data_IF_129788430766
#
_entry.id   IF_129788430766
#
_cell.length_a   1.000
_cell.length_b   1.000
_cell.length_c   1.000
_cell.angle_alpha   90.00
_cell.angle_beta   90.00
_cell.angle_gamma   90.00
#
_symmetry.space_group_name_H-M   'P 1'
#
loop_
_entity.id
_entity.type
_entity.pdbx_description
1 polymer ?
#
# COMPACT_ATOMS: atom_id res chain seq x y z
N UNK A 1 57.06 6.23 -12.04
CA UNK A 1 55.20 6.19 -11.70
C UNK A 1 55.08 5.22 -13.05
N UNK A 2 55.50 5.47 -14.15
CA UNK A 2 54.58 4.96 -15.10
C UNK A 2 54.83 3.88 -15.86
N UNK A 3 56.73 2.83 -15.40
CA UNK A 3 56.75 1.66 -15.30
C UNK A 3 55.87 0.35 -14.46
N UNK A 4 56.01 1.17 -12.96
CA UNK A 4 54.72 0.49 -12.21
C UNK A 4 53.45 0.14 -12.96
N UNK A 5 52.59 1.52 -13.54
CA UNK A 5 51.11 1.26 -13.83
C UNK A 5 51.46 0.62 -14.91
N UNK A 6 52.10 0.40 -16.39
CA UNK A 6 52.39 -0.31 -17.58
C UNK A 6 52.69 -2.09 -17.00
N UNK A 7 53.07 -2.67 -16.00
CA UNK A 7 53.27 -4.04 -15.72
C UNK A 7 51.83 -4.20 -14.74
N UNK A 8 51.29 -2.69 -13.86
CA UNK A 8 50.32 -3.91 -13.48
C UNK A 8 48.85 -3.76 -14.72
N UNK A 9 48.98 -2.51 -15.06
CA UNK A 9 47.91 -3.11 -16.68
C UNK A 9 48.42 -4.36 -17.30
N UNK A 10 49.53 -4.75 -17.57
CA UNK A 10 49.70 -5.69 -18.00
C UNK A 10 49.33 -7.13 -17.80
N UNK A 11 49.66 -7.04 -16.42
CA UNK A 11 49.40 -8.54 -15.56
C UNK A 11 47.64 -8.43 -15.21
N UNK A 12 47.13 -7.43 -15.26
CA UNK A 12 45.20 -7.56 -14.99
C UNK A 12 44.76 -8.22 -16.09
N UNK A 13 45.32 -7.33 -17.66
CA UNK A 13 44.90 -8.04 -18.84
C UNK A 13 45.22 -9.67 -19.04
N UNK A 14 46.09 -10.12 -18.47
CA UNK A 14 46.61 -11.71 -19.13
C UNK A 14 45.41 -12.17 -17.63
N UNK A 15 45.54 -11.90 -16.85
CA UNK A 15 44.57 -12.62 -15.39
C UNK A 15 43.06 -12.48 -16.73
N UNK A 16 42.84 -11.95 -16.77
CA UNK A 16 41.22 -11.25 -17.38
C UNK A 16 41.45 -12.37 -18.59
N UNK A 17 42.01 -12.64 -19.28
CA UNK A 17 42.06 -13.35 -20.64
C UNK A 17 42.31 -14.80 -20.46
N UNK A 18 43.21 -14.75 -19.52
CA UNK A 18 43.15 -16.60 -18.78
C UNK A 18 41.51 -17.03 -17.86
N UNK A 19 41.23 -16.18 -17.40
CA UNK A 19 40.05 -16.49 -16.69
C UNK A 19 38.37 -16.40 -17.95
N UNK A 20 38.83 -15.49 -18.85
CA UNK A 20 37.63 -16.15 -20.56
C UNK A 20 37.62 -17.13 -20.71
N UNK A 21 39.33 -17.44 -21.33
CA UNK A 21 39.64 -18.29 -22.00
C UNK A 21 38.73 -20.09 -20.99
N UNK A 22 39.31 -19.82 -19.57
CA UNK A 22 38.84 -21.07 -18.84
C UNK A 22 37.15 -21.25 -18.61
N UNK A 23 36.60 -20.18 -18.92
CA UNK A 23 34.82 -20.28 -18.93
C UNK A 23 34.40 -20.95 -20.40
N UNK A 24 35.62 -20.19 -21.00
CA UNK A 24 35.16 -20.66 -22.53
C UNK A 24 34.12 -19.44 -23.13
N UNK A 25 34.42 -18.25 -22.73
CA UNK A 25 33.56 -16.88 -23.26
C UNK A 25 34.16 -16.19 -24.14
N UNK A 26 33.92 -16.20 -25.44
CA UNK A 26 33.96 -15.61 -26.49
C UNK A 26 34.45 -14.41 -26.29
N UNK A 27 35.67 -14.07 -26.86
CA UNK A 27 36.70 -12.51 -26.32
C UNK A 27 36.16 -11.38 -27.33
N UNK A 28 35.02 -10.98 -26.38
CA UNK A 28 34.78 -9.84 -26.69
C UNK A 28 35.46 -8.14 -26.32
N UNK A 29 35.71 -7.42 -27.43
CA UNK A 29 36.84 -5.99 -26.53
C UNK A 29 35.62 -5.28 -25.22
N UNK A 30 34.29 -5.36 -25.68
CA UNK A 30 33.65 -4.90 -25.06
C UNK A 30 33.68 -5.60 -23.46
N UNK A 31 33.60 -6.55 -23.43
CA UNK A 31 33.15 -7.44 -22.06
C UNK A 31 35.07 -7.22 -21.64
N UNK A 32 35.81 -7.21 -22.25
CA UNK A 32 37.70 -7.17 -21.69
C UNK A 32 37.65 -5.35 -21.30
N UNK A 33 36.65 -4.21 -22.02
CA UNK A 33 36.89 -3.12 -21.56
C UNK A 33 35.88 -3.23 -20.06
N UNK A 34 34.82 -3.55 -19.87
CA UNK A 34 34.04 -3.78 -18.74
C UNK A 34 34.92 -4.28 -17.25
N UNK A 35 35.38 -5.51 -17.76
CA UNK A 35 36.80 -6.41 -17.07
C UNK A 35 37.99 -5.39 -16.27
N UNK A 36 37.98 -4.97 -17.51
CA UNK A 36 39.29 -3.74 -16.75
C UNK A 36 39.06 -2.38 -16.42
N UNK A 37 38.16 -2.10 -16.18
CA UNK A 37 37.30 -0.82 -15.67
C UNK A 37 37.14 -1.30 -14.29
N UNK A 38 36.03 -2.44 -13.98
CA UNK A 38 35.61 -3.12 -12.96
C UNK A 38 36.41 -3.91 -12.38
N UNK A 39 37.81 -4.04 -12.43
CA UNK A 39 38.71 -5.21 -11.88
C UNK A 39 38.13 -5.88 -10.60
N UNK A 40 37.93 -4.71 -9.54
CA UNK A 40 37.93 -5.34 -8.02
C UNK A 40 36.86 -6.52 -8.34
N UNK A 41 35.69 -6.40 -9.37
CA UNK A 41 34.42 -7.56 -9.57
C UNK A 41 34.72 -8.42 -10.36
N UNK A 42 35.50 -8.38 -10.60
CA UNK A 42 36.25 -9.38 -11.64
C UNK A 42 35.66 -10.58 -11.99
N UNK A 43 35.71 -11.36 -10.75
CA UNK A 43 34.70 -12.83 -10.35
C UNK A 43 33.17 -12.56 -10.04
N UNK A 44 32.80 -11.59 -9.90
CA UNK A 44 31.35 -11.47 -10.08
C UNK A 44 30.41 -11.51 -11.83
N UNK A 45 31.68 -10.29 -12.23
CA UNK A 45 31.35 -10.20 -13.48
C UNK A 45 31.46 -10.95 -14.72
N UNK A 46 32.65 -12.01 -14.05
CA UNK A 46 33.03 -13.29 -14.85
C UNK A 46 31.85 -14.79 -15.01
N UNK A 47 31.55 -14.49 -13.91
CA UNK A 47 30.00 -15.42 -13.31
C UNK A 47 28.90 -14.70 -13.99
N UNK A 48 28.52 -13.60 -14.35
CA UNK A 48 27.59 -13.28 -15.22
C UNK A 48 27.61 -13.45 -16.33
N UNK A 49 29.27 -13.06 -16.75
CA UNK A 49 29.00 -13.52 -18.37
C UNK A 49 28.92 -14.78 -18.97
N UNK A 50 28.68 -15.94 -18.10
CA UNK A 50 28.77 -17.47 -18.33
C UNK A 50 27.43 -17.01 -17.96
N UNK A 51 26.93 -17.32 -17.06
CA UNK A 51 25.34 -17.22 -16.93
C UNK A 51 24.40 -16.68 -18.11
N UNK A 52 24.41 -15.40 -18.96
CA UNK A 52 24.44 -14.96 -19.55
C UNK A 52 24.39 -15.64 -21.04
N UNK A 53 25.50 -16.29 -21.20
CA UNK A 53 25.69 -17.67 -22.54
C UNK A 53 24.92 -18.55 -21.99
N UNK A 54 24.75 -19.05 -20.76
CA UNK A 54 24.34 -20.36 -20.26
C UNK A 54 22.79 -19.93 -20.92
N UNK A 55 21.96 -18.99 -20.47
CA UNK A 55 20.54 -18.90 -20.68
C UNK A 55 20.38 -18.08 -21.88
N UNK A 56 21.79 -17.87 -23.12
CA UNK A 56 21.39 -17.84 -24.40
C UNK A 56 21.16 -15.93 -24.76
N UNK A 57 21.65 -15.42 -23.25
CA UNK A 57 21.09 -13.49 -23.59
C UNK A 57 22.60 -13.48 -24.49
N UNK A 58 22.13 -12.47 -25.16
CA UNK A 58 23.35 -12.01 -26.29
C UNK A 58 23.74 -10.45 -25.71
N UNK A 59 25.31 -10.32 -25.64
CA UNK A 59 25.25 -9.32 -25.37
C UNK A 59 24.97 -8.32 -26.38
N UNK A 60 24.57 -6.96 -26.43
CA UNK A 60 24.85 -5.77 -26.70
C UNK A 60 25.26 -4.81 -26.27
N UNK A 61 25.29 -3.64 -26.87
CA UNK A 61 25.99 -2.39 -26.32
C UNK A 61 25.55 -1.99 -25.26
N UNK A 62 23.92 -1.88 -25.22
CA UNK A 62 23.05 -1.52 -24.42
C UNK A 62 23.06 -2.29 -22.87
N UNK A 63 23.28 -3.43 -23.19
CA UNK A 63 23.60 -4.69 -21.97
C UNK A 63 24.51 -4.79 -21.38
N UNK A 64 25.79 -3.96 -22.31
CA UNK A 64 27.28 -4.21 -21.73
C UNK A 64 27.22 -2.46 -20.58
N UNK A 65 26.11 -1.37 -21.01
CA UNK A 65 26.42 -0.24 -20.31
C UNK A 65 26.02 -0.61 -19.01
N UNK A 66 24.69 -1.29 -19.04
CA UNK A 66 23.77 -1.62 -17.85
C UNK A 66 24.73 -1.92 -16.94
N UNK A 67 25.42 -3.43 -17.36
CA UNK A 67 26.47 -4.13 -16.37
C UNK A 67 27.45 -3.18 -16.10
N UNK A 68 27.76 -2.45 -17.01
CA UNK A 68 28.88 -1.57 -16.31
C UNK A 68 28.40 -0.32 -14.98
N UNK A 69 27.20 -0.22 -15.40
CA UNK A 69 26.53 0.40 -14.35
C UNK A 69 26.02 0.28 -13.27
N UNK A 70 25.75 -1.40 -12.81
CA UNK A 70 25.49 -1.80 -11.82
C UNK A 70 26.50 -3.16 -11.32
N UNK A 71 27.74 -3.05 -11.94
CA UNK A 71 28.44 -4.48 -11.29
C UNK A 71 28.55 -4.76 -9.89
N UNK A 72 27.84 -3.67 -9.13
CA UNK A 72 27.40 -4.34 -7.35
C UNK A 72 26.72 -5.50 -7.59
N UNK A 73 25.56 -5.52 -8.72
CA UNK A 73 24.39 -6.57 -8.30
C UNK A 73 24.71 -7.56 -9.38
N UNK A 74 25.66 -7.72 -10.19
CA UNK A 74 25.79 -8.85 -11.01
C UNK A 74 25.90 -9.97 -10.33
N UNK A 75 26.19 -9.99 -8.81
CA UNK A 75 25.60 -11.70 -8.48
C UNK A 75 24.54 -11.71 -7.99
N UNK A 76 23.58 -10.64 -7.62
CA UNK A 76 22.24 -11.08 -7.57
C UNK A 76 21.64 -11.20 -8.70
N UNK A 77 22.28 -10.84 -9.94
CA UNK A 77 21.46 -10.89 -11.41
C UNK A 77 21.82 -12.36 -11.63
N UNK A 78 23.02 -12.94 -11.18
CA UNK A 78 23.58 -14.22 -11.48
C UNK A 78 23.11 -15.08 -10.78
N UNK A 79 22.81 -15.11 -9.49
CA UNK A 79 21.79 -16.13 -8.68
C UNK A 79 20.01 -16.10 -8.96
N UNK A 80 19.32 -15.04 -9.54
CA UNK A 80 18.44 -15.21 -10.13
C UNK A 80 18.40 -15.42 -11.97
N UNK A 81 18.61 -15.43 -12.35
CA UNK A 81 19.22 -16.31 -13.88
C UNK A 81 19.55 -17.67 -13.27
N UNK A 82 20.57 -18.07 -12.62
CA UNK A 82 20.45 -19.82 -12.36
C UNK A 82 19.64 -19.69 -12.13
N UNK A 83 18.81 -19.48 -10.73
CA UNK A 83 17.51 -20.24 -10.42
C UNK A 83 16.30 -20.18 -11.45
N UNK A 84 16.19 -19.04 -11.84
CA UNK A 84 15.29 -19.26 -13.62
C UNK A 84 15.90 -20.70 -13.90
N UNK A 85 16.89 -20.53 -14.57
CA UNK A 85 17.18 -21.66 -15.47
C UNK A 85 17.04 -23.11 -14.36
N UNK A 86 17.74 -22.94 -13.68
CA UNK A 86 17.49 -24.73 -12.56
C UNK A 86 15.52 -25.12 -12.74
N UNK A 87 14.84 -23.79 -12.09
CA UNK A 87 13.47 -24.17 -12.21
C UNK A 87 12.33 -24.28 -13.35
N UNK A 88 13.24 -24.24 -14.59
CA UNK A 88 12.47 -24.28 -16.17
C UNK A 88 11.73 -22.99 -16.21
N UNK A 89 12.10 -22.02 -15.54
CA UNK A 89 11.49 -20.44 -15.98
C UNK A 89 11.98 -20.04 -17.45
N UNK A 90 11.45 -19.63 -18.70
CA UNK A 90 11.49 -19.01 -19.29
C UNK A 90 12.23 -17.61 -18.79
N UNK A 91 13.62 -16.68 -19.07
CA UNK A 91 14.79 -15.90 -18.68
C UNK A 91 14.15 -14.65 -19.56
N UNK A 92 13.78 -14.97 -21.08
CA UNK A 92 13.12 -14.00 -22.03
C UNK A 92 11.57 -13.35 -21.65
N UNK A 93 11.52 -13.80 -20.60
CA UNK A 93 9.98 -13.64 -20.33
C UNK A 93 9.84 -12.18 -19.35
N UNK A 94 11.21 -12.16 -18.83
CA UNK A 94 11.48 -10.95 -17.88
C UNK A 94 13.00 -10.04 -18.70
N UNK A 95 12.68 -8.86 -18.78
CA UNK A 95 13.54 -8.03 -19.42
C UNK A 95 15.06 -7.94 -18.72
N UNK A 96 16.31 -8.41 -18.89
CA UNK A 96 17.48 -8.26 -18.36
C UNK A 96 17.66 -7.06 -18.00
N UNK A 97 17.43 -5.66 -18.48
CA UNK A 97 17.18 -4.57 -17.64
C UNK A 97 16.65 -4.70 -16.07
N UNK A 98 15.02 -5.24 -16.25
CA UNK A 98 14.33 -4.93 -15.10
C UNK A 98 15.45 -6.20 -14.14
N UNK A 99 15.78 -7.19 -14.61
CA UNK A 99 16.52 -8.05 -13.97
C UNK A 99 17.70 -7.56 -12.95
N UNK A 100 18.65 -6.34 -13.40
CA UNK A 100 20.05 -5.58 -12.47
C UNK A 100 18.81 -4.59 -11.77
N UNK A 101 17.59 -3.97 -12.19
CA UNK A 101 16.87 -3.18 -11.67
C UNK A 101 16.58 -3.44 -10.03
N UNK A 102 15.79 -4.90 -9.99
CA UNK A 102 15.09 -5.82 -9.19
C UNK A 102 15.73 -6.73 -8.54
N UNK A 103 17.75 -6.45 -8.73
CA UNK A 103 18.53 -7.16 -8.14
C UNK A 103 18.67 -7.20 -6.39
N UNK A 104 18.79 -6.74 -6.15
CA UNK A 104 18.82 -6.49 -4.70
C UNK A 104 17.47 -6.80 -3.83
N UNK A 105 16.64 -6.32 -4.59
CA UNK A 105 15.64 -7.89 -3.64
C UNK A 105 15.74 -9.65 -4.29
N UNK A 106 16.74 -9.89 -4.63
CA UNK A 106 16.34 -11.57 -5.27
C UNK A 106 16.31 -12.15 -4.37
N UNK A 107 16.79 -12.32 -3.06
CA UNK A 107 16.39 -13.11 -2.06
C UNK A 107 14.60 -13.77 -2.01
N UNK A 108 13.78 -12.08 -1.53
CA UNK A 108 12.31 -11.96 -1.81
C UNK A 108 11.71 -12.33 -3.29
N UNK A 109 12.13 -12.18 -4.18
CA UNK A 109 11.91 -12.63 -5.02
C UNK A 109 11.96 -14.04 -5.49
N UNK A 110 12.65 -14.70 -5.08
CA UNK A 110 12.99 -16.43 -5.49
C UNK A 110 12.82 -16.65 -4.08
N UNK A 111 12.23 -16.36 -3.17
CA UNK A 111 10.75 -16.93 -2.27
C UNK A 111 9.71 -16.91 -2.91
N UNK A 112 9.38 -15.58 -3.48
CA UNK A 112 7.77 -16.11 -3.71
C UNK A 112 7.34 -16.63 -5.16
N UNK A 113 8.61 -16.32 -6.23
CA UNK A 113 8.58 -17.85 -7.17
C UNK A 113 8.43 -19.17 -6.72
N UNK A 114 9.32 -19.37 -5.47
CA UNK A 114 9.68 -21.20 -4.97
C UNK A 114 7.94 -20.85 -4.70
N UNK A 115 7.40 -19.87 -3.64
CA UNK A 115 6.14 -20.58 -3.47
C UNK A 115 5.10 -21.06 -4.04
N UNK A 116 5.02 -19.87 -5.97
CA UNK A 116 4.04 -20.37 -6.84
C UNK A 116 4.48 -21.24 -7.44
N UNK A 117 5.62 -21.56 -7.64
CA UNK A 117 6.12 -22.67 -8.25
C UNK A 117 5.62 -23.94 -7.34
N UNK A 118 5.70 -24.14 -6.09
CA UNK A 118 5.37 -25.29 -5.28
C UNK A 118 3.34 -25.44 -5.17
N UNK A 119 3.20 -24.41 -5.30
CA UNK A 119 1.40 -24.29 -6.00
C UNK A 119 0.70 -24.33 -7.00
N UNK A 120 1.89 -24.39 -7.98
CA UNK A 120 1.22 -24.75 -9.59
C UNK A 120 0.72 -23.09 -10.10
N UNK A 121 1.21 -22.19 -9.37
CA UNK A 121 0.40 -20.40 -9.73
C UNK A 121 1.55 -20.36 -10.05
N UNK A 122 2.53 -20.25 -10.97
CA UNK A 122 3.45 -19.50 -11.67
C UNK A 122 3.46 -19.52 -13.23
N UNK A 123 2.73 -18.66 -13.96
CA UNK A 123 2.52 -18.27 -15.01
C UNK A 123 3.15 -17.10 -15.32
N UNK A 124 3.09 -16.25 -16.49
CA UNK A 124 3.70 -15.68 -17.38
C UNK A 124 3.24 -14.39 -16.50
N UNK A 125 2.16 -13.97 -15.92
CA UNK A 125 1.08 -13.00 -15.43
C UNK A 125 1.65 -12.46 -14.56
N UNK A 126 1.63 -13.82 -13.48
CA UNK A 126 2.44 -13.85 -11.67
C UNK A 126 3.69 -13.41 -11.63
N UNK A 127 4.11 -14.05 -12.66
CA UNK A 127 5.79 -13.50 -12.87
C UNK A 127 6.59 -12.29 -12.71
N UNK A 128 5.53 -11.35 -13.81
CA UNK A 128 5.57 -10.10 -14.33
C UNK A 128 4.54 -9.09 -13.23
N UNK A 129 4.29 -9.84 -12.35
CA UNK A 129 3.70 -8.99 -11.12
C UNK A 129 4.57 -9.22 -10.12
N UNK A 130 5.11 -10.12 -9.71
CA UNK A 130 6.39 -10.16 -8.77
C UNK A 130 7.84 -9.13 -9.07
N UNK A 131 7.89 -9.45 -10.27
CA UNK A 131 9.66 -8.30 -10.78
C UNK A 131 8.62 -7.32 -10.51
N UNK A 132 7.57 -6.47 -11.06
CA UNK A 132 6.55 -5.15 -10.86
C UNK A 132 6.65 -4.95 -9.14
N UNK A 133 6.71 -5.51 -8.05
CA UNK A 133 6.86 -5.15 -6.57
C UNK A 133 7.76 -6.27 -6.07
N UNK A 134 9.01 -6.16 -6.42
CA UNK A 134 10.19 -7.07 -6.45
C UNK A 134 10.21 -7.15 -4.87
N UNK A 135 10.35 -5.57 -3.79
CA UNK A 135 10.42 -6.32 -2.42
C UNK A 135 9.13 -7.20 -1.72
N UNK A 136 7.77 -7.10 -2.32
CA UNK A 136 6.64 -7.31 -1.92
C UNK A 136 6.48 -8.96 -2.64
N UNK A 137 7.27 -9.25 -3.14
CA UNK A 137 6.78 -10.74 -4.27
C UNK A 137 6.73 -12.14 -3.40
N UNK A 138 7.36 -12.25 -1.85
CA UNK A 138 6.58 -13.07 -1.14
C UNK A 138 5.51 -13.09 -0.61
N UNK A 139 4.78 -11.75 -0.20
CA UNK A 139 3.85 -11.61 0.08
C UNK A 139 2.72 -11.32 -0.96
N UNK A 140 3.05 -10.52 -1.62
CA UNK A 140 2.28 -11.44 -3.11
C UNK A 140 2.05 -13.04 -4.06
N UNK A 141 2.59 -13.31 -3.38
CA UNK A 141 2.98 -15.11 -3.92
C UNK A 141 1.94 -15.59 -2.92
N UNK A 142 2.01 -15.46 -1.56
CA UNK A 142 0.97 -15.80 -0.75
C UNK A 142 -0.46 -15.54 -0.88
N UNK A 143 -0.45 -13.97 -1.47
CA UNK A 143 -2.00 -13.68 -1.56
C UNK A 143 -2.69 -14.41 -2.93
N UNK A 144 -1.77 -14.05 -4.12
CA UNK A 144 -1.94 -15.56 -4.85
C UNK A 144 -2.32 -16.82 -5.01
N UNK A 145 -1.91 -17.10 -4.15
CA UNK A 145 -2.03 -18.32 -3.35
C UNK A 145 -3.38 -18.90 -2.55
N UNK A 146 -3.55 -17.43 -2.04
CA UNK A 146 -4.63 -17.78 -1.18
C UNK A 146 -6.05 -17.47 -2.33
N UNK A 147 -5.79 -16.94 -3.11
CA UNK A 147 -6.98 -16.34 -4.35
C UNK A 147 -7.62 -17.75 -4.90
N UNK A 148 -6.36 -18.07 -5.41
CA UNK A 148 -6.64 -19.67 -5.97
C UNK A 148 -6.87 -20.73 -4.96
N UNK A 149 -6.87 -20.64 -3.66
CA UNK A 149 -7.52 -22.02 -2.99
C UNK A 149 -8.74 -21.40 -2.79
N UNK A 150 -9.67 -20.39 -2.75
CA UNK A 150 -10.53 -19.48 -2.75
C UNK A 150 -11.57 -20.02 -3.93
N UNK A 151 -10.77 -20.32 -4.99
CA UNK A 151 -11.41 -21.01 -6.50
C UNK A 151 -11.77 -19.36 -7.18
N UNK A 152 -10.91 -18.24 -6.65
CA UNK A 152 -11.29 -17.15 -7.65
C UNK A 152 -10.83 -17.00 -8.98
N UNK A 153 -11.00 -15.84 -9.99
CA UNK A 153 -10.24 -16.30 -10.86
C UNK A 153 -8.59 -15.37 -11.06
N UNK A 154 -7.72 -15.97 -10.57
CA UNK A 154 -6.60 -15.57 -10.23
C UNK A 154 -6.12 -14.47 -11.61
N UNK A 155 -6.19 -14.76 -12.42
CA UNK A 155 -5.71 -14.27 -13.81
C UNK A 155 -6.62 -13.13 -13.71
N UNK A 156 -7.42 -12.74 -13.65
CA UNK A 156 -8.28 -11.08 -13.72
C UNK A 156 -7.78 -10.61 -12.47
N UNK A 157 -7.45 -11.39 -11.80
CA UNK A 157 -7.15 -10.58 -9.94
C UNK A 157 -5.62 -10.24 -10.34
N UNK A 158 -4.66 -10.94 -10.39
CA UNK A 158 -3.50 -10.66 -11.06
C UNK A 158 -3.40 -9.38 -12.17
N UNK A 159 -4.07 -9.37 -13.37
CA UNK A 159 -4.37 -8.06 -14.12
C UNK A 159 -4.64 -6.72 -13.01
N UNK A 160 -5.62 -7.19 -12.69
CA UNK A 160 -5.66 -5.85 -11.27
C UNK A 160 -4.58 -5.29 -10.41
N UNK A 161 -4.25 -6.40 -10.40
CA UNK A 161 -3.15 -6.43 -9.13
C UNK A 161 -1.67 -5.36 -9.99
N UNK A 162 -1.30 -5.56 -11.10
CA UNK A 162 -0.44 -4.98 -11.96
C UNK A 162 -1.04 -3.25 -11.95
N UNK A 163 -2.06 -3.13 -11.57
CA UNK A 163 -2.36 -1.55 -11.91
C UNK A 163 -2.03 -0.52 -10.53
N UNK A 164 -1.93 -0.85 -9.73
CA UNK A 164 -1.54 -0.38 -8.40
C UNK A 164 -0.22 0.24 -8.46
N UNK A 165 -0.27 1.32 -7.53
CA UNK A 165 0.93 2.32 -7.62
C UNK A 165 1.94 1.10 -6.39
N UNK A 166 3.43 0.88 -6.66
CA UNK A 166 3.89 0.98 -5.96
C UNK A 166 4.46 0.95 -4.04
N UNK A 167 3.92 2.07 -4.36
CA UNK A 167 3.93 3.06 -3.02
C UNK A 167 2.81 2.40 -2.31
N UNK A 168 1.55 1.73 -2.75
CA UNK A 168 0.32 1.23 -2.41
C UNK A 168 0.13 -0.12 -2.32
N UNK A 169 1.07 -0.84 -2.62
CA UNK A 169 0.80 -1.99 -3.07
C UNK A 169 0.82 -3.21 -1.51
N UNK A 170 1.62 -2.31 -0.91
CA UNK A 170 1.47 -2.87 1.06
C UNK A 170 0.24 -2.74 1.27
N UNK A 171 0.03 -1.83 1.31
CA UNK A 171 -1.46 -1.46 1.88
C UNK A 171 -2.78 -2.12 1.29
N UNK A 172 -2.76 -2.74 0.00
CA UNK A 172 -3.38 -3.59 -0.93
C UNK A 172 -3.77 -4.95 -0.19
N UNK A 173 -1.91 -5.22 -0.41
CA UNK A 173 -1.70 -7.04 0.02
C UNK A 173 -2.56 -6.86 1.54
N UNK A 174 -2.45 -5.90 2.59
CA UNK A 174 -2.77 -6.07 3.93
C UNK A 174 -4.78 -6.42 3.91
N UNK A 175 -4.76 -5.31 3.00
CA UNK A 175 -6.47 -5.27 2.86
C UNK A 175 -6.94 -6.35 2.08
N UNK A 176 -6.59 -6.73 1.25
CA UNK A 176 -7.28 -8.11 0.69
C UNK A 176 -6.72 -9.42 1.33
N UNK A 177 -5.82 -9.42 2.10
CA UNK A 177 -5.86 -10.25 3.00
C UNK A 177 -6.33 -10.52 4.11
N UNK A 178 -6.51 -8.97 4.48
CA UNK A 178 -7.97 -8.93 5.73
C UNK A 178 -8.71 -9.32 5.09
N UNK A 179 -9.60 -9.18 3.58
CA UNK A 179 -10.93 -9.84 3.28
C UNK A 179 -10.76 -10.82 3.08
N UNK A 180 -9.57 -11.44 2.55
CA UNK A 180 -10.19 -13.11 2.19
C UNK A 180 -9.95 -14.10 3.86
N UNK A 181 -9.58 -13.20 5.10
CA UNK A 181 -10.04 -13.86 6.24
C UNK A 181 -10.46 -13.68 6.85
N UNK A 182 -11.32 -12.91 6.12
CA UNK A 182 -13.14 -12.50 7.04
C UNK A 182 -13.96 -13.07 6.01
N UNK A 183 -13.33 -13.84 4.80
CA UNK A 183 -14.73 -14.40 3.89
C UNK A 183 -15.47 -13.31 3.22
N UNK A 184 -14.76 -11.96 3.32
CA UNK A 184 -15.54 -10.49 2.75
C UNK A 184 -14.82 -10.25 0.92
N UNK A 185 -14.10 -10.81 0.79
CA UNK A 185 -13.39 -10.68 -0.27
C UNK A 185 -14.39 -10.61 -1.51
N UNK A 186 -15.04 -9.79 -2.53
CA UNK A 186 -15.27 -9.78 -4.28
C UNK A 186 -14.79 -8.46 -4.87
N UNK A 187 -14.70 -9.46 -5.90
CA UNK A 187 -14.13 -8.93 -7.32
C UNK A 187 -14.03 -7.53 -7.06
N UNK A 188 -14.92 -6.74 -7.55
CA UNK A 188 -15.23 -5.64 -6.87
C UNK A 188 -14.86 -4.49 -6.08
N UNK A 189 -14.45 -4.85 -5.14
CA UNK A 189 -13.82 -4.40 -3.89
C UNK A 189 -12.15 -3.65 -4.77
N UNK A 190 -11.63 -4.39 -5.71
CA UNK A 190 -10.33 -3.70 -6.48
C UNK A 190 -10.79 -2.55 -6.98
N UNK A 191 -11.85 -2.44 -8.05
CA UNK A 191 -12.08 -1.21 -8.74
C UNK A 191 -12.28 -0.12 -7.18
N UNK A 192 -13.02 -0.45 -6.52
CA UNK A 192 -12.72 0.17 -5.30
C UNK A 192 -11.18 1.29 -4.68
N UNK A 193 -10.20 0.34 -4.32
CA UNK A 193 -9.25 0.40 -4.26
C UNK A 193 -8.51 0.68 -5.46
N UNK A 194 -8.56 0.41 -6.51
CA UNK A 194 -8.07 1.44 -7.65
C UNK A 194 -8.20 2.49 -7.76
N UNK A 195 -8.99 2.73 -7.69
CA UNK A 195 -9.81 4.29 -7.72
C UNK A 195 -9.42 4.87 -6.18
N UNK A 196 -9.02 4.02 -5.51
CA UNK A 196 -8.84 5.17 -3.90
C UNK A 196 -7.50 5.18 -3.47
N UNK A 197 -6.30 4.63 -4.59
CA UNK A 197 -5.10 4.70 -4.13
C UNK A 197 -4.10 5.63 -3.30
N UNK A 198 -4.79 6.43 -2.95
CA UNK A 198 -4.04 7.86 -2.26
C UNK A 198 -5.22 7.35 -0.62
N UNK A 199 -6.04 6.88 -0.31
CA UNK A 199 -6.28 6.67 0.63
C UNK A 199 -6.30 5.16 1.39
N UNK A 200 -5.88 4.56 0.88
CA UNK A 200 -5.90 2.65 0.89
C UNK A 200 -5.38 2.85 2.87
N UNK A 201 -4.40 3.59 3.10
CA UNK A 201 -4.24 3.62 4.49
C UNK A 201 -5.58 3.59 5.31
N UNK A 202 -5.75 4.96 5.29
CA UNK A 202 -7.17 5.33 6.39
C UNK A 202 -7.95 4.14 5.67
N UNK A 203 -8.29 3.81 4.45
CA UNK A 203 -9.24 2.41 4.48
C UNK A 203 -8.73 0.99 5.15
N UNK A 204 -7.70 0.88 5.18
CA UNK A 204 -7.30 -0.05 5.84
C UNK A 204 -7.61 -0.12 7.71
N UNK A 205 -6.75 1.10 7.93
CA UNK A 205 -7.23 1.52 9.37
C UNK A 205 -8.71 1.25 9.94
N UNK A 206 -9.47 2.02 9.36
CA UNK A 206 -11.01 1.84 9.83
C UNK A 206 -11.68 0.12 9.40
N UNK A 207 -11.23 -0.20 8.40
CA UNK A 207 -11.28 -2.33 8.20
C UNK A 207 -10.78 -2.81 9.31
N UNK A 208 -9.49 -2.61 9.45
CA UNK A 208 -9.03 -3.10 10.90
C UNK A 208 -9.27 -2.96 12.23
N UNK A 209 -10.07 -1.63 12.46
CA UNK A 209 -11.09 -1.45 13.58
C UNK A 209 -12.27 -2.41 13.50
N UNK A 210 -13.17 -2.28 12.38
CA UNK A 210 -14.04 -2.83 11.95
C UNK A 210 -14.16 -4.49 12.46
N UNK A 211 -13.01 -5.09 11.99
CA UNK A 211 -12.80 -6.34 11.60
C UNK A 211 -12.32 -6.63 13.68
N UNK A 212 -11.55 -5.96 14.28
CA UNK A 212 -11.58 -6.11 15.65
C UNK A 212 -12.84 -5.98 16.26
N UNK A 213 -13.59 -5.44 15.94
CA UNK A 213 -15.09 -5.72 16.53
C UNK A 213 -16.14 -6.51 15.72
N UNK A 214 -15.64 -7.53 14.67
CA UNK A 214 -16.59 -7.99 14.31
C UNK A 214 -17.66 -7.63 13.40
N UNK A 215 -17.67 -6.17 13.05
CA UNK A 215 -18.42 -5.26 12.25
C UNK A 215 -17.71 -4.71 10.58
N UNK A 216 -17.10 -5.81 10.26
CA UNK A 216 -16.26 -5.31 8.63
C UNK A 216 -17.52 -6.15 7.80
N UNK A 217 -17.81 -5.11 6.89
CA UNK A 217 -18.77 -5.45 6.23
C UNK A 217 -18.53 -4.95 4.45
N UNK A 218 -19.35 -6.37 3.49
CA UNK A 218 -18.41 -5.42 2.39
C UNK A 218 -19.12 -3.86 1.88
N UNK A 219 -20.43 -3.40 2.46
CA UNK A 219 -20.95 -2.08 2.85
C UNK A 219 -20.09 -0.81 2.91
N UNK A 220 -18.91 -1.49 3.85
CA UNK A 220 -18.23 -0.22 4.38
C UNK A 220 -17.36 -0.07 3.37
N UNK A 221 -17.03 -1.03 2.15
CA UNK A 221 -15.98 -0.73 1.13
C UNK A 221 -16.79 -0.21 0.17
N UNK A 222 -18.27 0.10 -0.15
CA UNK A 222 -18.77 0.68 -0.71
C UNK A 222 -19.20 1.90 -1.04
N UNK A 223 -19.23 1.77 0.53
CA UNK A 223 -18.99 3.28 1.56
C UNK A 223 -17.87 4.28 1.35
N UNK A 224 -17.14 3.84 1.85
CA UNK A 224 -15.48 4.52 1.25
C UNK A 224 -15.04 4.76 0.08
N UNK A 225 -15.71 3.83 -0.73
CA UNK A 225 -15.48 4.32 -2.13
C UNK A 225 -16.19 5.55 -2.90
N UNK A 226 -16.88 6.06 -1.94
CA UNK A 226 -17.46 7.16 -2.45
C UNK A 226 -17.07 8.30 -1.63
N UNK A 227 -16.95 8.40 -0.32
CA UNK A 227 -16.18 9.12 0.96
C UNK A 227 -14.80 8.30 1.37
N UNK A 228 -13.56 8.39 0.53
CA UNK A 228 -12.68 7.59 1.16
C UNK A 228 -11.34 8.31 2.24
N UNK A 229 -11.58 9.30 2.48
CA UNK A 229 -11.20 10.55 3.31
C UNK A 229 -11.60 10.53 4.63
N UNK A 230 -12.84 9.72 4.86
CA UNK A 230 -13.47 9.80 6.31
C UNK A 230 -13.79 7.61 6.58
N UNK A 231 -12.62 7.43 5.63
CA UNK A 231 -13.05 5.92 5.83
C UNK A 231 -12.55 5.83 7.50
N UNK A 232 -11.98 6.08 8.36
CA UNK A 232 -11.17 6.02 9.65
C UNK A 232 -12.54 6.49 10.37
N UNK A 233 -12.83 7.72 10.10
CA UNK A 233 -14.19 8.60 10.76
C UNK A 233 -15.90 7.11 10.98
N UNK A 234 -15.73 6.50 9.62
CA UNK A 234 -16.80 5.81 9.22
C UNK A 234 -16.80 4.59 10.17
N UNK A 235 -15.80 4.07 10.35
CA UNK A 235 -15.34 3.19 10.93
C UNK A 235 -15.79 3.28 12.69
N UNK A 236 -15.81 4.74 12.99
CA UNK A 236 -16.15 4.73 14.13
C UNK A 236 -17.27 5.51 14.22
N UNK A 237 -18.32 5.58 13.61
CA UNK A 237 -19.76 5.94 13.63
C UNK A 237 -20.28 5.06 13.67
N UNK A 238 -19.99 3.47 12.55
CA UNK A 238 -20.43 2.34 12.56
C UNK A 238 -20.58 1.68 14.21
N UNK A 239 -19.12 2.07 14.79
CA UNK A 239 -19.07 1.13 16.07
C UNK A 239 -20.40 2.23 17.33
N UNK A 240 -20.11 3.38 17.34
CA UNK A 240 -21.37 4.60 18.26
C UNK A 240 -22.40 4.14 17.55
N UNK A 241 -22.90 3.93 16.47
CA UNK A 241 -24.14 4.23 15.88
C UNK A 241 -25.08 2.85 16.01
N UNK A 242 -24.05 1.81 15.35
CA UNK A 242 -24.86 0.35 15.65
C UNK A 242 -25.00 -0.07 17.26
N UNK A 243 -24.25 0.25 18.43
CA UNK A 243 -24.16 0.11 19.39
C UNK A 243 -25.86 0.23 20.21
N UNK A 244 -26.89 1.59 19.24
CA UNK A 244 -27.69 1.92 19.65
C UNK A 244 -28.50 1.45 18.61
N UNK A 245 -28.52 0.72 17.82
CA UNK A 245 -29.25 0.09 16.20
C UNK A 245 -29.65 1.23 15.63
N UNK A 246 -29.26 2.69 15.46
CA UNK A 246 -29.54 3.63 15.04
C UNK A 246 -29.31 3.44 13.29
N UNK A 247 -28.27 2.95 12.96
CA UNK A 247 -27.88 1.73 12.13
C UNK A 247 -28.01 0.82 11.60
N UNK A 248 -28.04 0.63 10.52
CA UNK A 248 -27.45 -1.50 10.02
C UNK A 248 -26.11 -1.09 9.38
N UNK A 249 -25.23 -1.59 9.68
CA UNK A 249 -24.15 -1.34 9.02
C UNK A 249 -24.22 -2.58 7.68
N UNK A 250 -24.67 -3.50 7.75
CA UNK A 250 -24.79 -4.25 6.37
C UNK A 250 -25.80 -3.23 5.17
N UNK A 251 -26.12 -2.54 5.42
CA UNK A 251 -26.75 -1.65 4.72
C UNK A 251 -25.98 -0.38 4.07
N UNK A 252 -25.42 -0.64 2.97
CA UNK A 252 -25.23 0.39 2.15
C UNK A 252 -25.44 1.99 2.27
N UNK A 253 -26.99 1.98 2.30
CA UNK A 253 -27.47 3.43 1.79
C UNK A 253 -27.14 4.04 3.39
N UNK A 254 -26.96 2.94 4.55
CA UNK A 254 -27.25 3.70 6.23
C UNK A 254 -25.65 3.98 5.86
N UNK A 255 -24.93 3.26 5.28
CA UNK A 255 -23.28 3.19 5.53
C UNK A 255 -22.94 5.34 4.81
N UNK A 256 -24.13 5.13 3.36
CA UNK A 256 -23.42 6.07 2.79
C UNK A 256 -23.39 7.35 3.59
N UNK A 257 -24.70 7.56 4.11
CA UNK A 257 -25.25 9.44 4.89
C UNK A 257 -24.13 8.89 5.95
N UNK A 258 -23.97 7.78 6.42
CA UNK A 258 -22.45 8.21 8.07
C UNK A 258 -21.21 8.36 6.95
N UNK A 259 -21.43 8.15 5.70
CA UNK A 259 -19.72 8.49 5.08
C UNK A 259 -19.35 9.62 4.82
N UNK A 260 -20.58 10.72 4.82
CA UNK A 260 -20.58 12.30 5.03
C UNK A 260 -20.23 12.92 5.61
N UNK A 261 -20.37 12.01 7.16
CA UNK A 261 -20.04 12.70 8.24
C UNK A 261 -18.38 12.61 8.61
N UNK A 262 -18.18 14.17 9.03
CA UNK A 262 -16.58 14.04 9.26
C UNK A 262 -16.41 14.50 10.43
N UNK A 263 -15.12 14.69 11.46
CA UNK A 263 -14.73 14.37 12.54
C UNK A 263 -15.79 15.14 13.76
N UNK A 264 -16.19 16.57 13.23
CA UNK A 264 -16.80 16.88 14.21
C UNK A 264 -18.18 16.81 14.66
N UNK A 265 -18.86 15.86 13.73
CA UNK A 265 -20.08 15.10 13.80
C UNK A 265 -19.67 14.28 14.34
N UNK A 266 -18.52 13.31 13.95
CA UNK A 266 -18.32 12.35 15.22
C UNK A 266 -18.31 12.71 16.66
N UNK A 267 -17.49 13.54 16.45
CA UNK A 267 -17.31 14.23 18.27
C UNK A 267 -18.41 14.18 18.80
N UNK A 268 -19.52 15.27 17.86
CA UNK A 268 -20.82 15.80 18.43
C UNK A 268 -21.89 14.54 18.69
N UNK A 269 -22.13 13.22 18.20
CA UNK A 269 -22.79 12.50 18.06
C UNK A 269 -22.22 11.63 19.44
N UNK A 270 -20.77 11.26 19.58
CA UNK A 270 -19.74 11.25 21.25
C UNK A 270 -20.86 11.89 22.10
N UNK A 271 -20.48 13.09 22.22
CA UNK A 271 -21.45 13.37 23.45
C UNK A 271 -22.79 13.33 23.51
N UNK A 272 -23.58 13.24 22.40
CA UNK A 272 -24.64 13.17 22.73
C UNK A 272 -24.85 11.33 22.92
N UNK A 273 -24.40 10.59 22.71
CA UNK A 273 -24.04 9.15 23.59
C UNK A 273 -23.60 9.16 24.97
N UNK A 274 -22.44 9.89 25.30
CA UNK A 274 -22.27 10.03 26.73
C UNK A 274 -23.63 10.62 27.79
N UNK A 275 -24.38 11.44 26.72
CA UNK A 275 -25.45 11.97 27.78
C UNK A 275 -26.48 11.62 27.63
N UNK A 276 -26.73 10.12 26.76
CA UNK A 276 -27.82 9.51 26.73
C UNK A 276 -29.35 10.28 25.73
N UNK A 277 -28.29 11.08 24.81
CA UNK A 277 -29.37 11.92 23.59
C UNK A 277 -29.18 11.19 22.99
N UNK A 278 -28.40 10.18 22.35
CA UNK A 278 -28.48 10.05 21.17
C UNK A 278 -29.59 8.89 20.38
N UNK A 279 -30.53 9.58 19.87
CA UNK A 279 -31.08 8.25 19.10
C UNK A 279 -30.85 8.52 17.55
N UNK A 280 -32.44 8.27 16.92
CA UNK A 280 -32.60 7.86 15.43
C UNK A 280 -32.84 9.99 14.92
N UNK A 281 -33.90 10.47 16.04
CA UNK A 281 -34.40 11.49 15.46
C UNK A 281 -32.97 12.57 15.74
N UNK A 282 -32.30 12.59 16.92
CA UNK A 282 -31.04 13.50 17.03
C UNK A 282 -29.53 12.93 15.83
N UNK A 283 -29.76 11.51 15.72
CA UNK A 283 -28.92 11.72 14.51
C UNK A 283 -29.33 11.98 13.10
N UNK A 284 -30.62 12.02 12.97
CA UNK A 284 -30.95 12.88 11.82
C UNK A 284 -30.85 14.19 11.66
N UNK A 285 -30.77 14.54 12.81
CA UNK A 285 -30.61 16.05 12.71
C UNK A 285 -29.44 16.11 12.42
N UNK A 286 -28.40 15.82 12.74
CA UNK A 286 -26.68 15.85 12.91
C UNK A 286 -26.63 15.41 11.44
N UNK A 287 -27.03 14.33 10.75
CA UNK A 287 -26.95 13.93 9.33
C UNK A 287 -27.30 14.78 8.40
N UNK A 288 -28.41 15.55 8.52
CA UNK A 288 -29.03 16.66 7.63
C UNK A 288 -28.68 17.58 7.55
N UNK A 289 -28.27 18.03 9.08
CA UNK A 289 -27.13 19.52 9.03
C UNK A 289 -25.88 19.28 9.54
N UNK A 290 -25.23 18.54 8.93
CA UNK A 290 -23.56 18.36 8.97
C UNK A 290 -22.57 19.60 8.89
N UNK A 291 -23.18 20.14 8.09
CA UNK A 291 -22.26 21.41 7.01
C UNK A 291 -21.44 22.33 7.97
N UNK A 292 -22.02 22.78 9.09
CA UNK A 292 -21.51 23.20 10.25
C UNK A 292 -20.44 23.02 10.52
N UNK A 293 -20.95 21.49 11.14
CA UNK A 293 -19.72 20.49 11.71
C UNK A 293 -18.48 20.06 11.33
N UNK A 294 -18.63 20.47 9.34
CA UNK A 294 -17.79 19.91 8.53
C UNK A 294 -16.86 21.27 8.54
N UNK A 295 -17.21 22.16 9.10
CA UNK A 295 -16.18 23.52 8.84
C UNK A 295 -15.41 23.52 9.54
N UNK A 296 -14.12 23.65 9.34
CA UNK A 296 -12.91 23.73 9.54
C UNK A 296 -12.51 24.15 11.06
N UNK A 297 -13.15 25.04 11.77
CA UNK A 297 -12.94 26.41 12.68
C UNK A 297 -13.78 25.29 13.63
N UNK A 298 -15.10 24.85 13.75
CA UNK A 298 -15.57 24.15 14.54
C UNK A 298 -15.27 22.34 14.79
N UNK A 299 -14.52 21.91 13.49
CA UNK A 299 -13.72 20.76 13.37
C UNK A 299 -12.43 20.74 14.59
N UNK A 300 -11.52 21.93 14.33
CA UNK A 300 -10.50 22.39 15.35
C UNK A 300 -10.95 22.48 16.49
N UNK A 301 -12.02 23.36 17.11
CA UNK A 301 -12.20 23.31 18.10
C UNK A 301 -13.43 22.42 18.98
N UNK A 302 -13.56 21.23 18.28
CA UNK A 302 -13.87 19.76 18.59
C UNK A 302 -12.97 18.77 19.06
N UNK A 303 -11.75 18.72 18.01
CA UNK A 303 -11.13 17.93 18.20
C UNK A 303 -9.98 18.55 19.33
N UNK A 304 -10.25 20.11 19.29
CA UNK A 304 -9.11 20.44 20.47
C UNK A 304 -9.65 19.97 22.06
N UNK A 305 -11.23 19.67 22.19
CA UNK A 305 -11.29 19.50 23.58
C UNK A 305 -10.44 18.33 24.01
N UNK A 306 -10.61 18.28 25.61
CA UNK A 306 -9.76 17.01 26.40
C UNK A 306 -10.55 16.12 26.69
N UNK A 307 -9.64 14.73 26.40
CA UNK A 307 -10.26 13.52 26.53
C UNK A 307 -11.50 13.22 27.49
N UNK A 308 -11.97 14.25 28.94
CA UNK A 308 -13.09 14.27 29.61
C UNK A 308 -13.61 15.65 29.46
N UNK A 309 -14.13 16.16 28.88
CA UNK A 309 -14.53 17.27 28.60
C UNK A 309 -16.39 16.82 28.57
N UNK A 310 -16.92 17.10 29.21
CA UNK A 310 -18.34 16.86 29.43
C UNK A 310 -19.43 17.96 29.01
N UNK A 311 -20.44 18.09 27.65
CA UNK A 311 -21.36 18.72 27.74
C UNK A 311 -22.58 18.59 28.31
N UNK A 312 -22.98 19.07 29.30
CA UNK A 312 -24.33 19.25 30.03
C UNK A 312 -25.79 18.68 28.84
N UNK A 313 -26.94 18.64 29.19
CA UNK A 313 -27.86 18.48 28.33
C UNK A 313 -28.42 19.73 27.81
N UNK A 314 -28.41 20.56 28.80
CA UNK A 314 -29.14 21.92 27.74
C UNK A 314 -28.05 22.35 26.56
N UNK A 315 -26.40 22.11 27.08
CA UNK A 315 -25.93 23.07 26.08
C UNK A 315 -25.96 22.02 24.83
N UNK A 316 -26.03 20.51 24.84
CA UNK A 316 -26.33 19.85 23.71
C UNK A 316 -27.54 20.00 22.83
N UNK A 317 -28.46 20.29 24.22
CA UNK A 317 -30.05 20.67 22.88
C UNK A 317 -29.65 21.89 22.13
N UNK A 318 -28.87 22.97 22.91
CA UNK A 318 -28.64 24.25 22.47
C UNK A 318 -27.73 24.16 21.02
N UNK A 319 -27.05 22.87 21.04
CA UNK A 319 -26.20 22.87 19.98
C UNK A 319 -26.26 22.18 18.73
N UNK A 320 -27.69 21.33 19.11
CA UNK A 320 -28.64 20.75 18.22
C UNK A 320 -29.49 21.91 17.98
N UNK A 321 -30.15 22.67 18.33
CA UNK A 321 -31.05 23.80 17.92
C UNK A 321 -29.68 24.52 16.74
N UNK A 322 -28.59 25.31 17.13
CA UNK A 322 -27.98 25.82 16.39
C UNK A 322 -27.43 25.30 15.21
N UNK A 323 -27.23 23.97 14.96
CA UNK A 323 -26.81 23.61 13.79
C UNK A 323 -27.93 23.02 12.54
N UNK A 324 -29.36 22.74 13.59
CA UNK A 324 -30.37 22.68 12.54
C UNK A 324 -31.13 24.30 12.25
N UNK A 325 -30.98 25.25 12.42
CA UNK A 325 -31.20 26.31 12.09
C UNK A 325 -31.02 27.10 11.00
N UNK A 326 -32.48 27.55 10.40
CA UNK A 326 -31.94 28.03 8.76
C UNK A 326 -33.13 29.33 8.62
N UNK A 327 -32.99 30.25 8.14
CA UNK A 327 -30.97 30.41 7.57
C UNK A 327 -30.33 30.42 8.67
N UNK A 328 -28.65 30.10 7.97
CA UNK A 328 -27.26 30.15 8.77
C UNK A 328 -27.17 31.62 9.11
N UNK A 329 -27.00 32.22 10.35
CA UNK A 329 -26.15 33.33 10.10
C UNK A 329 -24.34 32.59 10.81
N UNK A 330 -23.87 33.72 10.79
CA UNK A 330 -22.26 33.67 10.64
C UNK A 330 -21.81 33.53 12.46
N UNK A 331 -23.36 34.20 12.88
CA UNK A 331 -23.14 34.27 14.49
C UNK A 331 -23.71 33.07 15.01
N UNK A 332 -24.76 31.68 14.65
CA UNK A 332 -24.62 30.74 14.83
C UNK A 332 -23.79 29.82 15.03
N UNK A 333 -22.72 30.05 14.00
CA UNK A 333 -21.49 29.20 13.88
C UNK A 333 -20.38 29.65 15.17
N UNK A 334 -20.70 30.65 15.43
CA UNK A 334 -18.94 32.29 16.57
C UNK A 334 -19.88 31.15 17.69
N UNK A 335 -21.28 31.22 17.94
CA UNK A 335 -21.68 30.26 19.09
C UNK A 335 -21.43 29.51 19.46
N UNK A 336 -21.85 28.20 18.68
CA UNK A 336 -21.18 27.30 18.80
C UNK A 336 -19.66 26.90 19.19
N UNK A 337 -19.12 27.41 18.36
CA UNK A 337 -17.68 27.68 18.80
C UNK A 337 -17.15 28.33 20.28
N UNK A 338 -17.52 29.42 20.49
CA UNK A 338 -17.76 29.67 22.44
C UNK A 338 -18.46 28.85 23.20
N UNK A 339 -19.18 28.38 22.92
CA UNK A 339 -20.10 26.55 23.63
C UNK A 339 -19.12 25.53 23.97
N UNK A 340 -18.57 25.61 22.57
CA UNK A 340 -17.12 24.28 22.45
C UNK A 340 -15.47 24.80 23.31
N UNK A 341 -15.67 26.35 23.03
CA UNK A 341 -14.04 26.72 23.65
C UNK A 341 -14.12 27.35 25.73
N UNK A 342 -15.80 26.99 26.13
CA UNK A 342 -15.88 27.28 27.39
C UNK A 342 -15.25 25.46 27.92
N UNK A 343 -15.16 24.44 27.18
CA UNK A 343 -14.88 23.14 27.88
C UNK A 343 -13.33 22.59 27.27
N UNK A 344 -12.81 24.01 26.98
CA UNK A 344 -10.94 23.62 26.39
C UNK A 344 -9.58 24.70 27.35
N UNK A 345 -9.64 23.25 28.26
CA UNK A 345 -8.59 23.90 29.71
C UNK A 345 -7.52 24.38 28.85
N UNK A 346 -7.14 24.72 28.27
CA UNK A 346 -5.84 25.19 27.72
C UNK A 346 -6.08 26.94 27.25
N UNK A 347 -7.23 26.99 27.43
CA UNK A 347 -7.76 28.94 27.57
C UNK A 347 -7.53 29.43 29.05
N UNK A 348 -7.69 28.46 30.16
CA UNK A 348 -7.57 28.85 31.44
C UNK A 348 -5.99 28.81 32.14
N UNK A 349 -5.09 29.01 31.36
CA UNK A 349 -3.37 28.87 32.06
C UNK A 349 -2.32 30.42 31.41
N UNK A 350 -3.67 31.22 31.07
CA UNK A 350 -2.94 32.45 31.13
C UNK A 350 -3.48 33.35 32.46
N UNK A 351 -2.76 33.27 33.30
CA UNK A 351 -3.03 34.18 34.95
C UNK A 351 -1.99 33.78 35.87
#
# INVERSE_FOLDING_TARGET
>A
MAFMKFNQTTETRSKIMARIDKLGLKSDPRMIQTLEENFPYLNRLTSLFNVLKKCNITLDDSLHQIIANNVSNASYVVNLLEFMCEEGIDTAIIPIELLFQVAESETTLKHGMRQLIKHKSLDAATLKLIFSYPEQSYLLADLIINFQAHAYPTEKIVEKLGQFSVQSMNAVIELLTLLLNNNLYYFDCLDIFLGQQEYLGKIFEGAKKLAVANKLSSSYFDAVGKNPQNANILANLILLLQNLSIIDYKKTEDLLIASQLGAGALHLLTHLQQSGMLDAENYKKVSQHHSILNSQKVNDALCGLPLFAAFDKEELEHMLILITKEPRSANDQNELIEMIQKHDLTSKLHW
#
